data_IF_494530944233
#
_entry.id   IF_494530944233
#
_cell.length_a   1.000
_cell.length_b   1.000
_cell.length_c   1.000
_cell.angle_alpha   90.00
_cell.angle_beta   90.00
_cell.angle_gamma   90.00
#
_symmetry.space_group_name_H-M   'P 1'
#
loop_
_entity.id
_entity.type
_entity.pdbx_description
1 polymer ?
#
# COMPACT_ATOMS: atom_id res chain seq x y z
N UNK A 1 16.39 -17.29 25.93
CA UNK A 1 15.51 -16.35 26.20
C UNK A 1 14.91 -16.50 24.14
N UNK A 2 16.65 -15.94 23.32
CA UNK A 2 16.27 -16.82 22.04
C UNK A 2 15.60 -18.29 21.98
N UNK A 3 16.07 -19.08 22.51
CA UNK A 3 15.84 -20.31 21.95
C UNK A 3 14.57 -20.75 22.22
N UNK A 4 14.03 -20.33 23.49
CA UNK A 4 12.48 -20.13 23.87
C UNK A 4 11.44 -19.69 22.42
N UNK A 5 11.93 -18.38 22.17
CA UNK A 5 11.58 -17.31 20.99
C UNK A 5 11.41 -18.63 19.59
N UNK A 6 11.91 -18.94 19.20
CA UNK A 6 12.94 -19.95 18.61
C UNK A 6 11.79 -21.49 18.41
N UNK A 7 11.74 -21.82 19.42
CA UNK A 7 10.47 -22.93 19.40
C UNK A 7 9.15 -22.45 19.10
N UNK A 8 8.95 -21.54 19.91
CA UNK A 8 7.51 -20.62 19.73
C UNK A 8 6.94 -20.22 18.09
N UNK A 9 7.98 -19.56 17.52
CA UNK A 9 7.97 -19.52 16.22
C UNK A 9 8.03 -20.71 15.19
N UNK A 10 8.43 -21.79 15.67
CA UNK A 10 8.62 -23.19 14.65
C UNK A 10 6.85 -24.03 15.06
N UNK A 11 6.42 -23.85 16.27
CA UNK A 11 5.43 -24.63 17.09
C UNK A 11 4.53 -23.35 15.73
N UNK A 12 4.34 -22.38 15.74
CA UNK A 12 3.27 -21.54 15.12
C UNK A 12 3.33 -21.64 13.84
N UNK A 13 4.82 -21.55 13.31
CA UNK A 13 4.80 -22.12 11.51
C UNK A 13 4.32 -23.76 11.35
N UNK A 14 4.23 -24.51 11.96
CA UNK A 14 4.09 -26.11 12.33
C UNK A 14 2.13 -25.80 11.97
N UNK A 15 1.73 -25.18 12.81
CA UNK A 15 0.13 -24.57 13.01
C UNK A 15 -0.22 -24.39 11.79
N UNK A 16 0.56 -22.88 11.09
CA UNK A 16 0.02 -22.90 10.20
C UNK A 16 0.30 -23.59 8.81
N UNK A 17 0.89 -24.12 8.81
CA UNK A 17 0.96 -25.47 7.78
C UNK A 17 0.19 -26.31 8.13
N UNK A 18 -0.21 -27.44 9.13
CA UNK A 18 -1.25 -27.96 9.20
C UNK A 18 -2.68 -27.59 9.14
N UNK A 19 -2.81 -26.49 9.11
CA UNK A 19 -3.92 -25.56 9.06
C UNK A 19 -4.31 -25.36 7.61
N UNK A 20 -2.92 -25.62 6.50
CA UNK A 20 -3.08 -24.92 5.10
C UNK A 20 -2.89 -23.71 4.91
N UNK A 21 -2.44 -22.57 5.68
CA UNK A 21 -2.71 -21.31 5.71
C UNK A 21 -1.19 -20.90 5.48
N UNK A 22 -0.18 -21.95 5.61
CA UNK A 22 1.07 -20.88 4.98
C UNK A 22 1.16 -21.28 3.56
N UNK A 23 1.66 -19.86 3.05
CA UNK A 23 1.71 -19.36 1.73
C UNK A 23 3.02 -19.52 1.13
N UNK A 24 3.24 -20.76 -0.10
CA UNK A 24 4.41 -20.80 -0.63
C UNK A 24 4.65 -19.71 -1.48
N UNK A 25 5.98 -19.40 -2.39
CA UNK A 25 6.08 -17.97 -3.27
C UNK A 25 6.26 -19.00 -4.49
N UNK A 26 5.58 -18.38 -5.53
CA UNK A 26 5.59 -18.80 -7.11
C UNK A 26 7.00 -18.07 -7.80
N UNK A 27 7.68 -18.26 -8.19
CA UNK A 27 9.04 -17.43 -8.40
C UNK A 27 8.79 -17.23 -9.87
N UNK A 28 8.10 -16.33 -10.93
CA UNK A 28 7.82 -15.34 -11.75
C UNK A 28 9.28 -14.85 -12.60
N UNK A 29 9.68 -15.32 -13.67
CA UNK A 29 11.01 -15.13 -14.38
C UNK A 29 10.81 -14.80 -15.92
N UNK A 30 9.81 -14.13 -16.23
CA UNK A 30 9.34 -13.35 -17.19
C UNK A 30 9.03 -11.88 -16.63
N UNK A 31 9.42 -10.55 -17.38
CA UNK A 31 8.02 -9.16 -16.97
C UNK A 31 6.91 -9.71 -16.85
N UNK A 32 6.38 -8.73 -16.00
CA UNK A 32 5.03 -8.41 -15.92
C UNK A 32 4.13 -8.42 -17.06
N UNK A 33 3.47 -9.61 -17.39
CA UNK A 33 2.06 -9.61 -18.61
C UNK A 33 0.90 -10.85 -18.32
N UNK A 34 -0.11 -10.52 -19.32
CA UNK A 34 -0.83 -11.64 -19.48
C UNK A 34 -0.20 -13.28 -19.52
N UNK A 35 0.61 -13.22 -20.42
CA UNK A 35 1.43 -14.71 -20.39
C UNK A 35 2.88 -14.39 -19.47
N UNK A 36 2.88 -15.26 -18.26
CA UNK A 36 4.32 -15.41 -17.84
C UNK A 36 4.77 -16.61 -17.53
N UNK A 37 6.68 -17.00 -17.51
CA UNK A 37 6.60 -17.95 -16.95
C UNK A 37 6.80 -18.61 -15.65
N UNK A 38 7.18 -19.36 -15.46
CA UNK A 38 7.36 -19.62 -13.60
C UNK A 38 8.65 -20.48 -13.51
N UNK A 39 9.26 -20.46 -12.59
CA UNK A 39 10.49 -21.01 -11.99
C UNK A 39 10.49 -22.55 -12.47
N UNK A 40 9.55 -23.23 -12.48
CA UNK A 40 9.23 -24.63 -13.33
C UNK A 40 9.24 -24.98 -14.48
N UNK A 41 9.33 -23.57 -15.12
CA UNK A 41 9.31 -23.52 -16.84
C UNK A 41 8.01 -23.35 -17.60
N UNK A 42 7.31 -23.67 -16.37
CA UNK A 42 5.73 -23.78 -17.33
C UNK A 42 5.12 -22.08 -17.68
N UNK A 43 4.21 -22.06 -19.05
CA UNK A 43 3.57 -20.80 -19.26
C UNK A 43 2.56 -21.31 -18.90
N UNK A 44 2.46 -19.56 -17.93
CA UNK A 44 0.80 -19.71 -17.47
C UNK A 44 -0.15 -18.55 -17.94
N UNK A 45 -1.22 -18.46 -17.66
CA UNK A 45 -1.83 -16.91 -18.11
C UNK A 45 -2.26 -16.44 -16.80
N UNK A 46 -1.77 -14.98 -15.93
CA UNK A 46 -2.00 -14.54 -15.13
C UNK A 46 -2.90 -13.89 -14.74
N UNK A 47 -4.16 -13.91 -14.05
CA UNK A 47 -5.38 -13.87 -13.60
C UNK A 47 -5.23 -13.06 -12.21
N UNK A 48 -4.00 -13.20 -11.31
CA UNK A 48 -3.97 -12.67 -10.09
C UNK A 48 -3.23 -11.55 -9.87
N UNK A 49 -3.04 -10.36 -11.07
CA UNK A 49 -2.20 -9.58 -11.13
C UNK A 49 -3.02 -8.20 -10.75
N UNK A 50 -2.41 -7.36 -10.22
CA UNK A 50 -2.84 -5.88 -10.39
C UNK A 50 -2.77 -5.07 -11.44
N UNK A 51 -2.32 -5.30 -12.43
CA UNK A 51 -2.15 -5.10 -14.15
C UNK A 51 -3.06 -4.66 -14.70
N UNK A 52 -3.77 -3.81 -14.15
CA UNK A 52 -5.20 -3.92 -14.92
C UNK A 52 -4.85 -3.10 -16.64
N UNK A 53 -4.23 -2.33 -16.46
CA UNK A 53 -4.22 -1.76 -17.51
C UNK A 53 -2.38 -2.26 -18.28
N UNK A 54 -2.58 -3.31 -18.56
CA UNK A 54 -1.28 -3.77 -18.91
C UNK A 54 0.06 -2.94 -19.07
N UNK A 55 0.13 -1.86 -18.35
CA UNK A 55 1.49 -0.94 -18.07
C UNK A 55 2.58 -1.45 -17.84
N UNK A 56 2.77 -2.16 -16.68
CA UNK A 56 3.70 -3.20 -16.34
C UNK A 56 5.11 -3.20 -17.20
N UNK A 57 5.09 -3.74 -18.48
CA UNK A 57 5.87 -3.95 -19.01
C UNK A 57 6.40 -3.27 -20.51
N UNK A 58 5.16 -2.11 -20.19
CA UNK A 58 5.26 -1.18 -21.51
C UNK A 58 6.64 -0.46 -21.84
N UNK A 59 6.63 -0.57 -23.18
CA UNK A 59 8.05 -0.16 -23.82
C UNK A 59 8.35 1.47 -23.51
N UNK A 60 7.48 1.82 -23.74
CA UNK A 60 7.44 3.36 -23.42
C UNK A 60 7.54 4.06 -22.32
N UNK A 61 7.50 3.30 -20.44
CA UNK A 61 7.43 3.54 -19.59
C UNK A 61 8.81 2.77 -19.35
N UNK A 62 9.35 2.12 -19.81
CA UNK A 62 10.55 1.23 -19.20
C UNK A 62 11.77 2.62 -20.59
N UNK A 63 11.64 2.44 -21.31
CA UNK A 63 12.45 3.94 -21.74
C UNK A 63 12.53 5.37 -20.96
N UNK A 64 11.35 5.52 -20.50
CA UNK A 64 11.02 6.58 -19.37
C UNK A 64 12.09 6.31 -18.46
N UNK A 65 11.99 5.61 -17.48
CA UNK A 65 12.75 4.78 -16.34
C UNK A 65 14.10 5.37 -16.74
N UNK A 66 14.64 4.31 -18.38
CA UNK A 66 16.22 4.30 -18.36
C UNK A 66 16.79 5.68 -18.14
N UNK A 67 15.76 6.53 -18.88
CA UNK A 67 16.51 8.16 -19.05
C UNK A 67 16.41 9.24 -18.03
N UNK A 68 15.36 8.38 -16.96
CA UNK A 68 15.33 9.60 -15.78
C UNK A 68 16.36 8.73 -14.99
N UNK A 69 16.83 7.52 -15.20
CA UNK A 69 18.43 7.23 -14.26
C UNK A 69 19.47 7.65 -14.91
N UNK A 70 19.41 7.75 -15.83
CA UNK A 70 20.55 8.65 -16.78
C UNK A 70 20.84 9.81 -16.40
N UNK A 71 19.62 10.35 -16.55
CA UNK A 71 19.30 12.28 -15.66
C UNK A 71 19.64 12.42 -14.45
N UNK A 72 19.06 11.54 -13.77
CA UNK A 72 18.82 12.00 -12.49
C UNK A 72 19.71 10.82 -11.48
N UNK A 73 20.34 10.11 -11.88
CA UNK A 73 20.76 9.13 -11.11
C UNK A 73 19.80 7.95 -10.35
N UNK A 74 20.21 6.93 -9.95
CA UNK A 74 19.55 5.53 -9.23
C UNK A 74 18.57 6.07 -8.05
N UNK A 75 19.15 6.89 -7.42
CA UNK A 75 18.47 7.02 -6.06
C UNK A 75 18.87 8.24 -5.06
N UNK A 76 17.78 8.80 -3.93
CA UNK A 76 18.37 10.53 -4.06
C UNK A 76 19.08 10.30 -1.99
N UNK A 77 19.20 9.23 -1.44
CA UNK A 77 20.27 8.88 -0.43
C UNK A 77 19.05 9.65 0.50
N UNK A 78 18.01 10.47 0.47
CA UNK A 78 17.72 11.37 1.62
C UNK A 78 16.35 11.30 1.67
N UNK A 79 15.86 11.89 2.60
CA UNK A 79 14.29 12.03 2.53
C UNK A 79 13.91 13.58 2.28
N UNK A 80 13.01 13.81 1.23
CA UNK A 80 12.52 15.35 0.47
C UNK A 80 12.85 16.20 0.95
N UNK A 81 12.94 16.63 2.51
CA UNK A 81 12.88 18.24 2.85
C UNK A 81 14.17 18.38 3.20
N UNK A 82 15.51 17.80 3.59
CA UNK A 82 16.75 17.46 3.32
C UNK A 82 17.76 17.89 2.39
N UNK A 83 17.66 16.85 1.06
CA UNK A 83 18.30 16.68 -0.38
C UNK A 83 17.61 15.57 -0.98
N UNK A 84 16.35 15.09 -0.81
CA UNK A 84 15.24 14.23 -1.63
C UNK A 84 14.73 14.69 -2.06
N UNK A 85 14.76 16.41 -3.19
CA UNK A 85 13.94 16.51 -3.97
C UNK A 85 14.08 16.78 -4.76
N UNK A 86 13.66 16.52 -6.50
CA UNK A 86 14.11 16.72 -7.27
C UNK A 86 12.98 17.55 -8.01
N UNK A 87 13.20 17.96 -9.14
CA UNK A 87 12.36 18.54 -10.18
C UNK A 87 11.23 17.84 -10.48
N UNK A 88 11.36 16.54 -11.37
CA UNK A 88 10.77 15.07 -11.38
C UNK A 88 9.80 14.82 -9.59
N UNK A 89 10.12 15.15 -8.74
CA UNK A 89 9.15 14.72 -7.99
C UNK A 89 7.74 16.08 -7.56
N UNK A 90 8.25 17.28 -8.04
CA UNK A 90 7.39 18.11 -7.91
C UNK A 90 6.51 18.30 -9.12
N UNK A 91 7.11 17.88 -10.18
CA UNK A 91 6.57 18.17 -11.26
C UNK A 91 5.27 16.58 -11.81
N UNK A 92 5.35 15.59 -11.36
CA UNK A 92 4.56 14.49 -10.72
C UNK A 92 3.53 14.68 -9.76
N UNK A 93 4.00 15.45 -8.56
CA UNK A 93 2.63 16.02 -7.84
C UNK A 93 2.00 16.63 -8.61
N UNK A 94 2.40 17.43 -9.35
CA UNK A 94 1.22 18.89 -10.09
C UNK A 94 0.86 17.93 -10.82
N UNK A 95 1.13 16.98 -11.54
CA UNK A 95 0.68 16.08 -12.61
C UNK A 95 -0.25 15.11 -12.02
N UNK A 96 -0.46 14.77 -11.02
CA UNK A 96 -1.30 14.24 -10.07
C UNK A 96 -2.17 15.25 -9.88
N UNK A 97 -2.09 15.78 -9.04
CA UNK A 97 -3.30 17.12 -8.52
C UNK A 97 -3.85 17.54 -10.03
N UNK A 98 -3.17 17.93 -11.33
CA UNK A 98 -4.37 18.11 -12.27
C UNK A 98 -4.99 16.71 -12.51
N UNK A 99 -4.48 15.72 -12.59
CA UNK A 99 -5.12 14.55 -13.17
C UNK A 99 -6.44 14.46 -12.49
N UNK A 100 -6.16 14.55 -10.79
CA UNK A 100 -7.55 13.88 -9.92
C UNK A 100 -8.06 14.89 -9.14
N UNK A 101 -7.96 16.19 -9.81
CA UNK A 101 -8.82 17.30 -10.11
C UNK A 101 -8.48 18.24 -8.23
N UNK A 102 -7.57 17.75 -7.83
CA UNK A 102 -7.04 18.46 -6.35
C UNK A 102 -6.11 19.85 -6.43
N UNK A 103 -6.01 20.34 -5.36
CA UNK A 103 -5.10 21.37 -5.03
C UNK A 103 -3.82 21.06 -5.13
N UNK A 104 -3.47 20.05 -4.54
CA UNK A 104 -1.88 19.55 -4.22
C UNK A 104 -1.66 18.62 -4.40
N UNK A 105 -0.66 17.45 -4.15
CA UNK A 105 -0.31 16.43 -3.97
C UNK A 105 0.95 15.74 -3.13
N UNK A 106 1.28 15.41 -2.42
CA UNK A 106 1.99 14.58 -1.42
C UNK A 106 2.88 13.26 -2.08
N UNK A 107 4.00 13.21 -2.22
CA UNK A 107 4.85 11.37 -2.74
C UNK A 107 4.62 10.45 -1.56
N UNK A 108 4.75 9.55 -1.51
CA UNK A 108 4.78 8.63 -0.84
C UNK A 108 5.35 7.25 -1.30
N UNK A 109 6.45 6.38 -0.46
CA UNK A 109 6.93 5.38 -1.07
C UNK A 109 5.92 4.36 -1.61
N UNK A 110 4.73 4.10 -1.12
CA UNK A 110 3.66 3.01 -1.34
C UNK A 110 2.30 3.97 -0.65
N UNK A 111 1.34 3.51 -0.97
CA UNK A 111 -0.01 3.79 -0.74
C UNK A 111 -0.04 2.98 0.96
N UNK A 112 0.53 2.31 1.33
CA UNK A 112 0.77 1.26 2.67
C UNK A 112 0.92 2.71 3.55
N UNK A 113 2.05 3.48 3.22
CA UNK A 113 2.16 4.55 4.21
C UNK A 113 1.62 5.63 4.17
N UNK A 114 1.36 5.99 2.88
CA UNK A 114 0.56 7.00 2.94
C UNK A 114 -0.72 7.14 3.47
N UNK A 115 -1.73 5.78 4.19
CA UNK A 115 -2.58 5.86 4.38
C UNK A 115 -1.81 5.56 6.27
N UNK A 116 -0.83 5.46 6.37
CA UNK A 116 -0.52 5.15 7.84
C UNK A 116 -0.07 6.34 8.12
N UNK A 117 0.39 7.38 7.69
CA UNK A 117 0.93 8.62 7.66
C UNK A 117 -0.44 9.74 8.25
N UNK A 118 -1.42 9.46 7.54
CA UNK A 118 -2.54 10.20 6.98
C UNK A 118 -3.29 10.68 8.21
N UNK A 119 -3.34 9.49 9.25
CA UNK A 119 -4.49 9.79 10.05
C UNK A 119 -3.75 10.80 11.30
N UNK A 120 -2.84 10.50 11.68
CA UNK A 120 -2.21 10.64 13.12
C UNK A 120 -1.93 12.49 12.91
N UNK A 121 -1.21 12.93 12.09
CA UNK A 121 -0.92 14.12 11.61
C UNK A 121 -2.15 14.98 11.52
N UNK A 122 -3.24 14.88 10.97
CA UNK A 122 -4.42 15.58 10.68
C UNK A 122 -5.02 15.49 11.78
N UNK A 123 -5.77 14.34 13.06
CA UNK A 123 -6.49 14.11 13.85
C UNK A 123 -5.68 13.82 15.13
N UNK A 124 -6.52 14.48 15.93
CA UNK A 124 -6.67 14.07 17.47
C UNK A 124 -7.09 13.57 18.38
N UNK A 125 -7.40 13.46 20.04
CA UNK A 125 -8.00 12.63 20.79
C UNK A 125 -9.72 13.13 20.90
N UNK A 126 -9.68 14.58 20.16
CA UNK A 126 -10.55 15.39 20.43
C UNK A 126 -11.70 14.88 18.88
N UNK A 127 -11.59 14.44 18.63
CA UNK A 127 -11.75 13.63 17.05
C UNK A 127 -12.02 11.71 16.70
N UNK A 128 -12.98 11.90 15.64
CA UNK A 128 -13.62 11.07 15.22
C UNK A 128 -13.23 9.93 14.01
N UNK A 129 -13.14 8.79 13.78
CA UNK A 129 -12.81 8.43 12.50
C UNK A 129 -13.76 7.09 12.36
N UNK A 130 -14.71 7.05 11.46
CA UNK A 130 -15.82 6.08 11.15
C UNK A 130 -14.80 5.27 9.71
N UNK A 131 -14.77 4.15 10.05
CA UNK A 131 -14.12 3.10 9.43
C UNK A 131 -15.14 2.22 8.40
N UNK A 132 -15.12 1.89 7.41
CA UNK A 132 -16.00 0.42 6.82
C UNK A 132 -15.06 -0.55 7.66
N UNK A 133 -15.97 -2.13 7.74
CA UNK A 133 -15.46 -3.26 8.02
C UNK A 133 -14.72 -4.01 7.59
N UNK A 134 -14.60 -3.63 5.84
CA UNK A 134 -13.73 -4.16 4.94
C UNK A 134 -12.66 -3.21 4.56
N UNK A 135 -12.23 -1.78 4.73
CA UNK A 135 -11.47 -1.10 4.75
C UNK A 135 -9.99 -2.13 4.56
N UNK A 136 -8.96 -1.51 3.73
CA UNK A 136 -7.73 -2.14 3.33
C UNK A 136 -6.86 -2.14 4.83
N UNK A 137 -6.02 -2.96 5.36
CA UNK A 137 -5.54 -3.20 6.44
C UNK A 137 -4.18 -2.03 6.36
N UNK A 138 -4.26 -1.21 5.49
CA UNK A 138 -3.08 0.40 5.52
C UNK A 138 -4.09 1.12 6.13
N UNK A 139 -5.46 1.24 6.15
CA UNK A 139 -5.88 2.36 6.81
C UNK A 139 -6.23 2.01 8.36
N UNK A 140 -6.92 0.14 8.51
CA UNK A 140 -6.72 0.14 9.61
C UNK A 140 -5.67 0.69 10.55
N UNK A 141 -4.02 0.00 9.86
CA UNK A 141 -3.04 0.57 10.71
C UNK A 141 -2.73 2.08 11.04
N UNK A 142 -2.90 2.32 10.04
CA UNK A 142 -3.50 4.36 9.76
C UNK A 142 -3.50 4.65 10.92
N UNK A 143 -5.14 4.44 10.90
CA UNK A 143 -6.30 4.82 12.16
C UNK A 143 -5.90 4.22 13.23
N UNK A 144 -4.83 2.72 13.50
CA UNK A 144 -4.87 2.44 14.92
C UNK A 144 -3.29 3.83 15.42
N UNK A 145 -2.67 4.08 14.99
CA UNK A 145 -1.87 5.07 15.06
C UNK A 145 -2.17 6.09 15.23
N UNK A 146 -3.38 6.81 15.06
CA UNK A 146 -4.51 8.14 15.58
C UNK A 146 -5.11 8.01 17.20
N UNK A 147 -5.18 8.96 17.53
CA UNK A 147 -5.43 9.06 19.18
C UNK A 147 -7.09 9.38 18.75
N UNK A 148 -7.69 9.41 17.40
CA UNK A 148 -8.95 9.91 17.33
C UNK A 148 -9.90 8.78 17.65
N UNK A 149 -11.33 8.85 18.40
CA UNK A 149 -12.25 7.98 18.65
C UNK A 149 -12.43 7.17 17.20
N UNK A 150 -12.53 6.00 17.74
CA UNK A 150 -12.39 4.96 16.31
C UNK A 150 -13.99 4.61 16.11
N UNK A 151 -14.94 4.65 15.17
CA UNK A 151 -16.23 3.84 14.94
C UNK A 151 -16.10 2.94 14.17
N UNK A 152 -16.53 1.62 13.89
CA UNK A 152 -16.48 0.56 12.58
C UNK A 152 -17.78 0.75 12.30
N UNK A 153 -18.13 0.68 10.99
CA UNK A 153 -19.04 0.16 10.57
C UNK A 153 -19.75 -1.47 9.62
N UNK A 154 -20.28 -1.82 9.44
CA UNK A 154 -20.74 -2.96 8.50
C UNK A 154 -20.44 -2.79 7.20
N UNK A 155 -20.09 -3.33 6.40
CA UNK A 155 -19.71 -2.91 5.14
C UNK A 155 -20.56 -2.36 4.56
N UNK A 156 -20.46 -1.32 3.30
CA UNK A 156 -21.54 -0.77 2.68
C UNK A 156 -22.70 -0.29 3.43
N UNK A 157 -23.38 -0.84 4.73
CA UNK A 157 -24.01 -0.66 5.44
C UNK A 157 -24.39 1.05 5.58
N UNK A 158 -25.31 1.90 5.27
CA UNK A 158 -25.08 3.31 5.52
C UNK A 158 -26.69 3.45 6.70
N UNK A 159 -26.96 2.77 7.32
CA UNK A 159 -27.98 2.86 8.16
C UNK A 159 -26.76 2.30 9.37
N UNK A 160 -26.02 1.57 9.44
CA UNK A 160 -24.82 1.72 10.35
C UNK A 160 -24.07 2.71 10.89
N UNK A 161 -23.58 3.05 9.31
CA UNK A 161 -22.93 4.70 8.89
C UNK A 161 -23.44 5.46 9.59
N UNK A 162 -24.58 5.80 9.46
CA UNK A 162 -25.56 7.11 10.08
C UNK A 162 -25.69 6.87 11.71
N UNK A 163 -25.76 5.57 11.86
CA UNK A 163 -25.80 5.50 13.68
C UNK A 163 -24.42 5.90 14.02
N UNK A 164 -23.32 5.42 13.61
CA UNK A 164 -22.05 5.44 13.90
C UNK A 164 -21.49 7.22 13.98
N UNK A 165 -22.23 7.95 13.08
CA UNK A 165 -22.37 9.46 12.77
C UNK A 165 -22.82 9.91 14.00
N UNK A 166 -24.09 9.51 14.36
CA UNK A 166 -24.66 10.14 15.57
C UNK A 166 -23.65 9.97 16.93
N UNK A 167 -23.79 8.53 16.90
CA UNK A 167 -22.47 8.24 18.47
C UNK A 167 -21.01 9.10 18.14
N UNK A 168 -20.75 8.96 17.14
CA UNK A 168 -19.49 10.08 17.53
C UNK A 168 -19.85 12.02 18.01
N UNK A 169 -20.98 11.99 17.61
CA UNK A 169 -21.19 13.67 17.67
C UNK A 169 -21.63 13.52 19.61
N UNK A 170 -21.75 13.01 20.05
CA UNK A 170 -21.97 12.22 21.52
C UNK A 170 -21.20 12.86 22.76
#
# INVERSE_FOLDING_TARGET
MYEKMQQHLQSELAAIQEAGLYKNERIIVTPQKAEIKVKSGQEVLNFCANNYLGLSDNAHLIEAAKKALDERGYGMSSVRFICGTQDLHKELEATISKFFKTEDTILYAACFDANGGLFEPLFTEEDAIVSDALNHASIIDGVRLCKAKRYRYANADMADLEAKLQEAQA
#
